data_IF_137039675082
#
_entry.id   IF_137039675082
#
_cell.length_a   1.000
_cell.length_b   1.000
_cell.length_c   1.000
_cell.angle_alpha   90.00
_cell.angle_beta   90.00
_cell.angle_gamma   90.00
#
_symmetry.space_group_name_H-M   'P 1'
#
loop_
_entity.id
_entity.type
_entity.pdbx_description
1 polymer ?
#
# COMPACT_ATOMS: atom_id res chain seq x y z
N UNK A 1 -13.03 -4.01 14.30
CA UNK A 1 -11.52 -4.37 13.89
C UNK A 1 -11.78 -2.91 12.99
N UNK A 2 -10.75 -1.99 13.06
CA UNK A 2 -10.84 -0.10 12.14
C UNK A 2 -10.07 -0.48 11.34
N UNK A 3 -9.64 -0.39 10.18
CA UNK A 3 -9.08 -0.68 9.25
C UNK A 3 -9.14 1.20 8.19
N UNK A 4 -7.97 1.25 7.91
CA UNK A 4 -6.92 2.71 7.47
C UNK A 4 -6.77 2.52 6.11
N UNK A 5 -6.83 3.20 5.06
CA UNK A 5 -6.41 3.46 3.96
C UNK A 5 -5.60 4.23 3.26
N UNK A 6 -4.49 4.40 3.09
CA UNK A 6 -3.17 5.49 3.02
C UNK A 6 -2.74 5.38 1.34
N UNK A 7 -2.54 6.62 1.19
CA UNK A 7 -1.59 6.81 -0.25
C UNK A 7 -0.68 8.32 -0.57
N UNK A 8 0.16 7.54 -1.30
CA UNK A 8 0.94 8.67 -1.78
C UNK A 8 1.52 8.59 -3.26
N UNK A 9 2.25 9.68 -4.02
CA UNK A 9 2.80 9.02 -5.16
C UNK A 9 4.48 8.90 -4.78
N UNK A 10 4.68 8.33 -5.54
CA UNK A 10 6.32 8.14 -5.95
C UNK A 10 6.39 9.19 -7.04
N UNK A 11 7.78 9.11 -7.01
CA UNK A 11 8.69 10.04 -7.94
C UNK A 11 8.22 9.86 -9.70
N UNK A 12 8.43 8.48 -9.41
CA UNK A 12 8.21 8.02 -11.30
C UNK A 12 6.30 7.74 -11.54
N UNK A 13 5.45 8.72 -10.29
CA UNK A 13 4.13 9.18 -10.17
C UNK A 13 3.38 8.26 -10.37
N UNK A 14 3.95 6.59 -10.14
CA UNK A 14 3.01 5.49 -9.64
C UNK A 14 2.36 5.93 -7.93
N UNK A 15 1.12 5.34 -8.10
CA UNK A 15 0.71 5.71 -6.43
C UNK A 15 0.81 4.54 -5.89
N UNK A 16 1.07 4.86 -5.12
CA UNK A 16 2.13 3.60 -3.91
C UNK A 16 0.50 3.77 -2.77
N UNK A 17 0.06 2.91 -2.40
CA UNK A 17 -1.35 2.90 -1.20
C UNK A 17 -0.66 1.41 -0.09
N UNK A 18 -1.44 1.81 0.91
CA UNK A 18 -1.02 0.65 1.94
C UNK A 18 -2.43 0.80 2.96
N UNK A 19 -2.77 -1.00 3.51
CA UNK A 19 -3.96 -0.94 4.41
C UNK A 19 -3.46 -1.07 6.22
N UNK A 20 -3.90 -0.20 6.44
CA UNK A 20 -3.21 0.01 8.08
C UNK A 20 -4.28 -0.71 9.05
N UNK A 21 -4.22 -1.42 9.79
CA UNK A 21 -5.04 -1.75 11.43
C UNK A 21 -4.95 -0.69 12.04
N UNK A 22 -5.91 -1.10 13.33
CA UNK A 22 -6.29 0.34 14.16
C UNK A 22 -5.05 0.26 15.57
N UNK A 23 -3.68 -0.37 15.13
CA UNK A 23 -2.94 0.16 15.66
C UNK A 23 -1.46 1.17 14.65
N UNK A 24 -2.50 1.22 13.63
CA UNK A 24 -1.36 1.96 12.23
C UNK A 24 -0.48 1.04 12.07
N UNK A 25 -0.51 -0.18 12.33
CA UNK A 25 0.65 -1.19 11.62
C UNK A 25 -0.33 -1.52 9.82
N UNK A 26 1.03 -1.24 9.31
CA UNK A 26 0.48 -1.96 8.03
C UNK A 26 0.37 -3.47 7.44
N UNK A 27 -0.73 -3.61 6.84
CA UNK A 27 -1.02 -5.28 6.86
C UNK A 27 -1.21 -5.59 5.40
N UNK A 28 -1.11 -4.05 4.39
CA UNK A 28 -0.68 -4.97 2.73
C UNK A 28 -0.07 -3.57 2.19
N UNK A 29 0.71 -3.82 0.86
CA UNK A 29 0.87 -2.41 0.68
C UNK A 29 0.66 -2.59 -1.26
N UNK A 30 0.56 -1.75 -1.94
CA UNK A 30 0.71 -2.15 -3.69
C UNK A 30 0.75 -0.62 -4.11
N UNK A 31 1.10 -0.85 -5.41
CA UNK A 31 1.03 0.53 -6.26
C UNK A 31 0.49 0.28 -7.90
N UNK A 32 0.01 1.12 -8.16
CA UNK A 32 -0.79 1.35 -10.05
C UNK A 32 -0.11 2.49 -10.28
N UNK A 33 -0.26 2.35 -11.58
CA UNK A 33 0.32 2.91 -12.41
C UNK A 33 0.33 2.78 -13.77
N UNK A 34 -0.54 4.23 -14.06
CA UNK A 34 -1.68 4.16 -15.43
C UNK A 34 -2.81 5.13 -15.00
N UNK A 35 -3.90 5.38 -15.84
CA UNK A 35 -5.28 5.85 -15.81
C UNK A 35 -6.04 4.85 -14.88
N UNK A 36 -7.13 4.76 -13.69
CA UNK A 36 -7.61 3.92 -13.00
C UNK A 36 -8.85 3.39 -14.01
N UNK A 37 -9.13 4.32 -15.46
CA UNK A 37 -9.98 4.17 -16.41
C UNK A 37 -9.82 3.20 -17.61
N UNK A 38 -8.49 2.53 -17.16
CA UNK A 38 -7.76 1.67 -18.01
C UNK A 38 -8.28 0.22 -16.96
N UNK A 39 -9.08 -0.52 -17.59
CA UNK A 39 -9.72 -1.81 -17.15
C UNK A 39 -8.19 -3.27 -16.69
N UNK A 40 -7.07 -2.48 -16.92
CA UNK A 40 -5.86 -3.26 -16.77
C UNK A 40 -5.29 -2.77 -16.05
N UNK A 41 -5.39 -1.52 -15.28
CA UNK A 41 -4.29 -1.09 -14.11
C UNK A 41 -3.98 -2.10 -13.02
N UNK A 42 -2.82 -2.90 -13.69
CA UNK A 42 -1.70 -3.50 -12.68
C UNK A 42 -2.12 -3.51 -11.65
N UNK A 43 -2.84 -4.25 -10.57
CA UNK A 43 -2.01 -3.49 -8.82
C UNK A 43 -0.78 -4.55 -8.55
N UNK A 44 0.37 -3.88 -8.22
CA UNK A 44 1.89 -4.53 -8.16
C UNK A 44 1.86 -4.30 -6.64
N UNK A 45 1.92 -5.91 -6.28
CA UNK A 45 2.93 -5.86 -4.73
C UNK A 45 3.66 -4.98 -4.55
N UNK A 46 3.73 -3.69 -3.91
CA UNK A 46 4.66 -3.09 -3.24
C UNK A 46 4.74 -2.80 -1.33
N UNK A 47 5.78 -3.77 -0.83
CA UNK A 47 6.04 -3.96 0.13
C UNK A 47 6.12 -2.52 0.83
N UNK A 48 5.06 -2.56 2.35
CA UNK A 48 5.36 -1.37 2.72
C UNK A 48 5.15 -1.57 4.01
N UNK A 49 6.23 -0.40 5.40
CA UNK A 49 6.46 -0.82 6.29
C UNK A 49 6.06 0.62 7.42
N UNK A 50 5.20 0.55 8.47
CA UNK A 50 5.22 1.37 9.54
C UNK A 50 5.95 1.44 10.34
N UNK A 51 6.63 2.70 10.64
CA UNK A 51 7.61 3.22 11.45
C UNK A 51 7.07 4.18 12.23
N UNK A 52 7.23 4.03 13.81
CA UNK A 52 6.77 5.00 14.79
C UNK A 52 5.19 4.81 15.22
N UNK A 53 4.43 3.32 14.47
CA UNK A 53 2.75 3.80 14.16
C UNK A 53 2.25 4.38 15.75
N UNK A 54 2.68 3.90 16.75
CA UNK A 54 2.05 4.41 18.49
C UNK A 54 2.17 5.90 18.41
N UNK A 55 3.14 6.43 17.55
CA UNK A 55 3.23 7.73 17.85
C UNK A 55 1.75 8.99 16.96
N UNK A 56 1.52 10.32 16.97
CA UNK A 56 0.13 10.72 16.13
C UNK A 56 1.35 11.16 14.67
N UNK A 57 2.01 11.25 14.71
CA UNK A 57 2.62 11.45 13.53
C UNK A 57 4.01 10.34 13.62
N UNK A 58 3.14 9.69 11.80
CA UNK A 58 4.00 8.55 11.82
C UNK A 58 4.46 8.69 10.50
N UNK A 59 5.61 7.89 10.19
CA UNK A 59 5.60 7.25 8.64
C UNK A 59 5.77 6.04 8.10
N UNK A 60 5.41 6.04 6.62
CA UNK A 60 4.97 4.70 6.07
C UNK A 60 5.90 4.55 5.06
N UNK A 61 7.19 3.70 4.47
CA UNK A 61 7.86 3.37 3.75
C UNK A 61 7.06 2.19 2.57
N UNK A 62 7.44 2.33 1.33
CA UNK A 62 6.91 1.51 0.30
C UNK A 62 8.51 1.25 -0.19
N UNK A 63 8.02 -0.05 -1.26
CA UNK A 63 9.40 0.16 -1.96
C UNK A 63 8.28 -0.41 -3.30
N UNK A 64 8.75 0.79 -4.28
CA UNK A 64 7.96 0.87 -5.29
C UNK A 64 8.42 -0.28 -6.38
N UNK A 65 7.22 -1.13 -7.01
CA UNK A 65 7.69 -2.06 -8.18
C UNK A 65 8.35 -1.56 -9.65
N UNK A 66 7.61 0.00 -9.79
CA UNK A 66 8.11 -0.08 -11.15
C UNK A 66 8.95 0.89 -11.62
N UNK A 67 9.94 1.47 -10.47
CA UNK A 67 11.21 2.27 -10.06
C UNK A 67 12.26 1.50 -9.47
N UNK A 68 11.98 0.90 -8.24
CA UNK A 68 12.87 0.26 -7.46
C UNK A 68 13.20 1.04 -6.24
N UNK A 69 12.86 2.58 -5.93
CA UNK A 69 13.27 3.06 -5.18
C UNK A 69 12.31 2.72 -4.04
N UNK A 70 12.80 3.20 -2.82
CA UNK A 70 11.94 3.44 -1.33
C UNK A 70 11.56 4.78 -1.14
N UNK A 71 10.26 4.62 -1.01
CA UNK A 71 9.34 5.90 -0.72
C UNK A 71 9.10 6.33 0.31
N UNK A 72 9.31 7.23 1.20
CA UNK A 72 9.06 7.19 2.40
C UNK A 72 8.12 8.55 3.16
N UNK A 73 7.21 8.42 3.31
CA UNK A 73 5.96 9.39 3.75
C UNK A 73 5.58 9.20 4.99
N UNK A 74 5.51 10.85 5.61
CA UNK A 74 4.98 10.94 7.08
C UNK A 74 3.30 11.20 6.49
N UNK A 75 2.63 10.71 7.89
CA UNK A 75 0.93 10.71 8.20
C UNK A 75 0.93 11.18 9.11
N UNK A 76 -0.34 11.60 9.78
CA UNK A 76 -1.15 11.83 11.05
C UNK A 76 -2.45 11.12 11.28
N UNK A 77 -2.28 10.33 12.10
CA UNK A 77 -3.02 9.40 12.72
C UNK A 77 -4.68 10.02 12.33
N UNK A 78 -4.98 11.58 12.73
CA UNK A 78 -6.53 12.07 12.86
C UNK A 78 -6.70 12.26 11.09
N UNK A 79 -5.92 12.17 10.08
CA UNK A 79 -6.16 12.51 9.19
C UNK A 79 -6.19 11.49 8.08
N UNK A 80 -6.24 9.89 8.96
CA UNK A 80 -6.36 8.89 7.78
C UNK A 80 -8.00 8.45 7.57
N UNK A 81 -8.15 8.29 6.55
CA UNK A 81 -9.60 7.26 5.98
C UNK A 81 -9.51 5.93 6.40
N UNK A 82 -10.61 6.17 7.18
CA UNK A 82 -11.25 4.89 7.96
C UNK A 82 -11.86 4.16 6.05
N UNK A 83 -11.35 2.87 6.38
CA UNK A 83 -12.41 1.78 5.96
C UNK A 83 -13.54 1.30 6.52
N UNK A 84 -14.74 1.56 5.69
CA UNK A 84 -16.21 0.77 5.78
C UNK A 84 -15.31 -0.76 6.74
N UNK A 85 -16.39 -0.96 7.56
CA UNK A 85 -16.30 -2.48 7.85
C UNK A 85 -17.25 -3.44 7.01
N UNK A 86 -16.62 -4.30 6.28
CA UNK A 86 -17.17 -5.40 4.89
C UNK A 86 -16.41 -5.12 4.11
N UNK A 87 -15.24 -4.06 4.03
CA UNK A 87 -14.89 -3.75 2.48
C UNK A 87 -13.91 -5.44 2.51
N UNK A 88 -13.48 -6.29 1.43
CA UNK A 88 -12.92 -7.30 1.54
C UNK A 88 -11.27 -6.61 1.30
N UNK A 89 -10.32 -7.27 2.17
CA UNK A 89 -8.81 -6.89 2.29
C UNK A 89 -8.28 -7.01 1.09
N UNK A 90 -7.42 -5.74 0.84
CA UNK A 90 -7.23 -5.29 -1.03
C UNK A 90 -6.67 -6.46 -0.96
N UNK A 91 -6.94 -7.92 -2.21
CA UNK A 91 -6.27 -8.58 -2.37
C UNK A 91 -4.75 -8.83 -2.82
N UNK A 92 -4.39 -9.69 -1.63
CA UNK A 92 -2.77 -10.35 -2.06
C UNK A 92 -2.51 -10.79 -3.94
N UNK A 93 -2.50 -9.76 -4.29
CA UNK A 93 -2.09 -10.45 -5.74
C UNK A 93 -0.92 -11.83 -5.63
N UNK A 94 -1.68 -12.79 -6.28
CA UNK A 94 -1.11 -14.03 -6.50
C UNK A 94 0.12 -14.33 -6.35
N UNK A 95 0.92 -15.01 -5.74
CA UNK A 95 2.34 -15.45 -6.26
C UNK A 95 2.27 -16.31 -7.33
N UNK A 96 2.76 -15.98 -8.28
CA UNK A 96 2.66 -16.60 -9.76
C UNK A 96 3.89 -17.47 -9.11
N UNK A 97 3.58 -18.45 -8.76
CA UNK A 97 4.66 -19.80 -8.42
C UNK A 97 5.08 -20.70 -9.72
N UNK A 98 6.21 -19.85 -10.80
CA UNK A 98 6.82 -20.29 -11.91
C UNK A 98 7.17 -21.60 -10.76
N UNK A 99 6.44 -22.65 -11.62
CA UNK A 99 6.74 -24.24 -12.03
C UNK A 99 8.01 -24.58 -12.61
N UNK A 100 9.07 -24.64 -13.00
CA UNK A 100 10.15 -24.85 -13.66
C UNK A 100 10.02 -26.48 -14.27
N UNK A 101 9.54 -26.99 -15.11
CA UNK A 101 9.96 -28.11 -15.28
C UNK A 101 11.33 -28.67 -16.29
N UNK A 102 12.29 -29.17 -15.57
CA UNK A 102 13.16 -30.06 -16.12
C UNK A 102 13.41 -31.32 -15.48
#
# INVERSE_FOLDING_TARGET
>A
MSRFLISTRCECQATLSATLDEHRHVTAGWAVRGRPADDGADKELAPAHSINAHLDRFDVAWLCPYCGRNTLRTFYADAMRRLPAGAPPAAEPARSGTASPT
#
